data_IF_236458442833
#
_entry.id   IF_236458442833
#
_cell.length_a   1.000
_cell.length_b   1.000
_cell.length_c   1.000
_cell.angle_alpha   90.00
_cell.angle_beta   90.00
_cell.angle_gamma   90.00
#
_symmetry.space_group_name_H-M   'P 1'
#
loop_
_entity.id
_entity.type
_entity.pdbx_description
1 polymer ?
#
# COMPACT_ATOMS: atom_id res chain seq x y z
N UNK A 1 23.58 -0.30 -19.58
CA UNK A 1 22.68 0.64 -18.87
C UNK A 1 21.96 0.31 -18.85
N UNK A 2 20.53 0.63 -17.50
CA UNK A 2 19.40 1.16 -17.72
C UNK A 2 18.63 1.72 -18.53
N UNK A 3 18.17 1.79 -19.53
CA UNK A 3 16.92 2.63 -20.07
C UNK A 3 16.34 3.59 -19.07
N UNK A 4 16.88 4.69 -18.87
CA UNK A 4 16.51 6.13 -18.56
C UNK A 4 14.79 6.23 -18.62
N UNK A 5 13.47 5.59 -18.30
CA UNK A 5 12.25 5.55 -18.26
C UNK A 5 11.59 7.43 -17.64
N UNK A 6 10.79 8.19 -18.20
CA UNK A 6 9.80 8.90 -17.77
C UNK A 6 8.47 8.22 -17.19
N UNK A 7 8.46 8.35 -15.77
CA UNK A 7 7.77 7.96 -14.39
C UNK A 7 6.60 9.13 -13.88
N UNK A 8 5.17 8.85 -14.02
CA UNK A 8 4.67 9.58 -12.98
C UNK A 8 4.09 8.67 -11.90
N UNK A 9 3.68 9.52 -10.48
CA UNK A 9 4.04 8.90 -9.12
C UNK A 9 2.38 9.73 -9.13
N UNK A 10 1.36 9.36 -9.01
CA UNK A 10 -0.22 9.68 -8.52
C UNK A 10 0.30 9.67 -6.73
N UNK A 11 0.15 10.51 -6.31
CA UNK A 11 1.40 10.46 -4.57
C UNK A 11 2.51 10.41 -4.73
N UNK A 12 2.76 9.96 -3.55
CA UNK A 12 4.67 9.69 -3.75
C UNK A 12 4.66 10.43 -2.75
N UNK A 13 4.22 11.36 -1.44
CA UNK A 13 5.24 11.89 -0.68
C UNK A 13 5.07 11.28 0.61
N UNK A 14 4.79 10.57 0.76
CA UNK A 14 4.37 9.82 2.57
C UNK A 14 5.06 8.34 1.91
N UNK A 15 5.14 8.22 3.50
CA UNK A 15 5.01 6.52 3.28
C UNK A 15 5.81 5.23 1.89
N UNK A 16 5.12 4.41 2.17
CA UNK A 16 6.07 3.68 1.25
C UNK A 16 5.98 4.56 -0.51
N UNK A 17 5.21 5.55 -0.51
CA UNK A 17 5.05 6.09 -1.66
C UNK A 17 6.85 7.32 -1.90
N UNK A 18 6.75 7.36 -0.77
CA UNK A 18 8.01 8.62 -0.34
C UNK A 18 8.77 7.28 -1.08
N UNK A 19 9.06 5.95 -0.66
CA UNK A 19 9.87 5.02 -0.47
C UNK A 19 10.08 4.08 -2.10
N UNK A 20 9.01 4.36 -2.95
CA UNK A 20 8.97 4.03 -4.59
C UNK A 20 9.35 5.59 -5.10
N UNK A 21 9.42 7.14 -5.15
CA UNK A 21 10.10 8.05 -5.11
C UNK A 21 11.55 7.76 -5.09
N UNK A 22 12.16 7.54 -4.08
CA UNK A 22 13.31 7.35 -3.98
C UNK A 22 14.19 6.08 -4.10
N UNK A 23 13.46 5.34 -4.97
CA UNK A 23 14.48 4.11 -5.41
C UNK A 23 14.17 4.11 -7.09
N UNK A 24 12.92 4.90 -7.63
CA UNK A 24 13.21 5.27 -8.98
C UNK A 24 13.80 6.42 -9.37
N UNK A 25 14.41 6.98 -8.34
CA UNK A 25 15.30 8.13 -8.47
C UNK A 25 16.99 7.53 -8.81
N UNK A 26 17.27 6.87 -7.37
CA UNK A 26 18.06 6.24 -7.08
C UNK A 26 18.23 5.12 -8.75
N UNK A 27 17.55 4.62 -9.23
CA UNK A 27 17.70 3.84 -10.78
C UNK A 27 18.15 4.88 -12.06
N UNK A 28 18.00 6.20 -11.95
CA UNK A 28 18.20 7.33 -12.73
C UNK A 28 16.63 7.27 -13.28
N UNK A 29 15.90 7.05 -13.23
CA UNK A 29 14.54 7.60 -13.84
C UNK A 29 14.21 8.96 -13.94
N UNK A 30 12.97 9.56 -14.77
CA UNK A 30 12.84 10.93 -14.74
C UNK A 30 11.63 10.75 -14.44
N UNK A 31 11.33 11.09 -12.78
CA UNK A 31 10.47 11.45 -11.85
C UNK A 31 9.60 12.23 -12.22
N UNK A 32 8.04 12.32 -12.73
CA UNK A 32 7.18 13.62 -11.77
C UNK A 32 6.63 12.74 -10.80
N UNK A 33 6.11 13.72 -10.16
CA UNK A 33 5.57 13.41 -9.03
C UNK A 33 3.94 13.99 -8.92
N UNK A 34 2.64 14.00 -8.90
CA UNK A 34 1.37 14.67 -9.57
C UNK A 34 0.33 14.29 -7.39
N UNK A 35 0.49 16.20 -6.81
CA UNK A 35 0.08 15.79 -5.33
C UNK A 35 -0.95 16.96 -5.30
N UNK A 36 -1.50 17.11 -4.28
CA UNK A 36 -1.85 18.60 -4.22
C UNK A 36 -1.19 19.65 -3.47
N UNK A 37 0.01 19.25 -3.52
CA UNK A 37 0.68 20.06 -3.10
C UNK A 37 0.77 20.34 -1.25
N UNK A 38 0.47 19.89 -0.60
CA UNK A 38 -0.12 19.89 0.96
C UNK A 38 0.91 18.91 1.74
N UNK A 39 1.72 18.33 1.11
CA UNK A 39 2.46 18.03 1.91
C UNK A 39 3.77 17.95 1.28
N UNK A 40 4.76 18.53 2.55
CA UNK A 40 6.68 18.27 2.24
C UNK A 40 6.81 17.67 1.94
N UNK A 41 7.84 17.09 0.56
CA UNK A 41 8.78 16.13 0.69
C UNK A 41 10.50 16.50 0.67
N UNK A 42 11.18 15.79 0.73
CA UNK A 42 13.10 15.94 0.69
C UNK A 42 12.99 16.26 -0.65
N UNK A 43 12.57 15.51 -1.75
CA UNK A 43 13.32 15.79 -2.87
C UNK A 43 13.91 16.77 -4.01
N UNK A 44 13.17 17.89 -3.37
CA UNK A 44 13.54 18.96 -3.60
C UNK A 44 13.72 19.56 -5.38
N UNK A 45 14.81 19.37 -6.40
CA UNK A 45 14.97 19.39 -7.92
C UNK A 45 14.77 18.35 -8.11
N UNK A 46 15.33 17.07 -7.71
CA UNK A 46 15.30 15.83 -8.07
C UNK A 46 13.80 15.28 -8.68
N UNK A 47 12.73 15.91 -8.10
CA UNK A 47 11.42 15.60 -9.33
C UNK A 47 10.61 16.82 -9.67
N UNK A 48 10.29 16.34 -10.80
CA UNK A 48 9.30 17.37 -11.39
C UNK A 48 8.00 17.19 -10.68
N UNK A 49 7.13 18.37 -10.82
CA UNK A 49 5.90 18.27 -9.66
C UNK A 49 4.71 18.83 -10.51
N UNK A 50 3.65 18.30 -10.73
CA UNK A 50 2.05 18.53 -10.60
C UNK A 50 1.36 18.87 -9.74
N UNK A 51 1.29 20.33 -9.67
CA UNK A 51 -0.16 20.61 -8.09
C UNK A 51 -1.45 20.55 -9.37
N UNK A 52 -2.25 18.87 -8.20
CA UNK A 52 -3.00 19.02 -8.94
C UNK A 52 -3.69 17.71 -8.03
N UNK A 53 -5.58 17.54 -7.76
CA UNK A 53 -5.99 17.18 -7.27
C UNK A 53 -6.22 15.95 -8.24
N UNK A 54 -6.01 14.40 -7.98
CA UNK A 54 -6.35 13.37 -9.00
C UNK A 54 -7.46 13.29 -9.68
N UNK A 55 -8.98 13.54 -8.06
CA UNK A 55 -10.04 13.54 -8.40
C UNK A 55 -10.67 14.73 -9.24
N UNK A 56 -10.00 15.54 -9.81
CA UNK A 56 -10.23 16.64 -10.64
C UNK A 56 -9.94 16.22 -12.27
N UNK A 57 -10.97 15.56 -12.75
CA UNK A 57 -10.60 14.88 -14.21
C UNK A 57 -10.07 15.96 -15.01
N UNK A 58 -10.62 17.46 -15.43
CA UNK A 58 -10.28 18.52 -15.90
C UNK A 58 -8.97 18.75 -15.95
N UNK A 59 -8.21 19.00 -14.68
CA UNK A 59 -7.44 19.73 -14.21
C UNK A 59 -6.25 18.93 -14.51
N UNK A 60 -6.75 17.17 -13.96
CA UNK A 60 -5.64 16.45 -14.58
C UNK A 60 -5.39 16.28 -16.25
N UNK A 61 -6.37 15.95 -16.22
CA UNK A 61 -6.44 16.02 -17.66
C UNK A 61 -5.47 16.89 -18.64
N UNK A 62 -5.74 18.82 -18.20
CA UNK A 62 -5.28 20.02 -19.08
C UNK A 62 -3.34 19.77 -18.17
N UNK A 63 -3.33 19.39 -17.01
CA UNK A 63 -2.41 19.18 -16.41
C UNK A 63 -0.78 17.80 -17.21
N UNK A 64 -1.52 16.89 -17.63
CA UNK A 64 -0.81 15.81 -18.35
C UNK A 64 -1.75 15.65 -20.05
N UNK A 65 -1.57 17.23 -20.56
CA UNK A 65 -1.75 17.66 -22.09
C UNK A 65 -0.38 17.74 -22.46
N UNK A 66 0.30 16.99 -23.80
CA UNK A 66 1.48 16.74 -24.47
C UNK A 66 2.31 16.33 -23.51
N UNK A 67 2.21 15.77 -22.60
CA UNK A 67 3.22 14.30 -21.37
C UNK A 67 2.41 12.99 -22.30
N UNK A 68 3.88 12.47 -21.68
CA UNK A 68 3.76 11.41 -22.34
C UNK A 68 4.67 10.70 -21.15
N UNK A 69 4.54 8.98 -20.56
CA UNK A 69 4.65 8.46 -19.25
C UNK A 69 5.04 6.95 -19.94
N UNK A 70 6.47 6.43 -19.60
CA UNK A 70 6.74 4.93 -19.93
C UNK A 70 5.62 4.06 -18.53
N UNK A 71 5.68 4.87 -17.61
CA UNK A 71 5.41 4.12 -16.36
C UNK A 71 4.64 5.15 -15.81
N UNK A 72 3.09 4.89 -14.90
CA UNK A 72 1.82 4.99 -14.22
C UNK A 72 2.07 4.85 -12.90
N UNK A 73 2.32 5.02 -11.83
CA UNK A 73 2.00 4.45 -10.51
C UNK A 73 0.87 5.02 -9.90
N UNK A 74 -0.13 4.36 -9.57
CA UNK A 74 -1.16 5.48 -8.86
C UNK A 74 -1.40 4.62 -7.80
N UNK A 75 -1.02 5.31 -6.24
CA UNK A 75 -1.32 5.28 -5.00
C UNK A 75 -2.38 5.37 -4.74
N UNK A 76 -3.12 6.37 -5.20
CA UNK A 76 -4.70 7.19 -4.87
C UNK A 76 -5.56 6.79 -5.22
N UNK A 77 -5.92 5.10 -5.82
CA UNK A 77 -7.29 5.10 -6.68
C UNK A 77 -8.12 4.08 -5.49
N UNK A 78 -9.44 4.74 -5.50
CA UNK A 78 -9.64 4.18 -4.63
C UNK A 78 -11.47 3.77 -4.47
N UNK A 79 -11.55 4.30 -5.81
CA UNK A 79 -13.31 4.12 -6.15
C UNK A 79 -12.86 3.98 -8.12
N UNK A 80 -14.07 3.50 -8.14
CA UNK A 80 -14.54 3.14 -9.70
C UNK A 80 -14.42 4.68 -10.44
N UNK A 81 -14.91 5.65 -10.03
CA UNK A 81 -14.85 6.90 -10.63
C UNK A 81 -13.37 7.03 -10.88
N UNK A 82 -12.56 7.36 -9.78
CA UNK A 82 -11.40 7.16 -9.75
C UNK A 82 -10.17 6.53 -10.37
N UNK A 83 -10.87 5.37 -10.61
CA UNK A 83 -9.63 4.21 -12.05
C UNK A 83 -10.28 4.91 -13.37
N UNK A 84 -12.01 5.25 -13.58
CA UNK A 84 -12.85 5.38 -14.93
C UNK A 84 -11.40 6.64 -15.11
N UNK A 85 -11.71 7.87 -14.74
CA UNK A 85 -10.92 8.96 -14.98
C UNK A 85 -9.61 8.84 -15.15
N UNK A 86 -8.54 8.00 -14.14
CA UNK A 86 -7.47 7.12 -15.01
C UNK A 86 -7.13 6.54 -16.32
N UNK A 87 -8.07 6.04 -16.85
CA UNK A 87 -8.28 4.93 -17.85
C UNK A 87 -8.88 5.72 -19.27
N UNK A 88 -9.17 7.28 -18.89
CA UNK A 88 -9.93 8.12 -19.79
C UNK A 88 -8.72 9.22 -20.16
N UNK A 89 -8.26 9.84 -18.85
CA UNK A 89 -7.16 10.97 -18.91
C UNK A 89 -5.72 10.71 -18.96
N UNK A 90 -5.35 8.86 -19.08
CA UNK A 90 -3.96 8.04 -19.14
C UNK A 90 -3.96 7.63 -20.78
N UNK A 91 -5.04 7.61 -21.23
CA UNK A 91 -5.30 6.85 -22.52
C UNK A 91 -4.08 7.41 -23.82
N UNK A 92 -3.19 6.71 -23.98
CA UNK A 92 -2.38 7.22 -25.38
C UNK A 92 -1.55 7.90 -25.05
N UNK A 93 -1.18 7.87 -23.19
CA UNK A 93 -0.03 8.91 -22.43
C UNK A 93 0.94 7.77 -21.52
N UNK A 94 0.38 6.42 -21.41
CA UNK A 94 1.21 5.68 -20.61
C UNK A 94 1.54 4.41 -22.02
N UNK A 95 2.59 3.74 -21.14
CA UNK A 95 2.64 2.19 -21.75
C UNK A 95 2.71 1.33 -20.76
N UNK A 96 2.01 1.69 -19.34
CA UNK A 96 2.50 1.29 -18.18
C UNK A 96 1.64 1.44 -17.12
N UNK A 97 0.17 1.09 -16.30
CA UNK A 97 0.18 1.80 -14.93
C UNK A 97 -0.02 0.59 -13.95
N UNK A 98 0.55 0.99 -13.14
CA UNK A 98 0.85 0.18 -11.75
C UNK A 98 -0.32 0.80 -10.51
N UNK A 99 -1.33 0.05 -9.87
CA UNK A 99 -2.00 0.53 -9.12
C UNK A 99 -1.79 0.40 -7.60
N UNK A 100 -1.69 0.65 -6.90
CA UNK A 100 -1.53 0.42 -5.43
C UNK A 100 -3.24 -0.10 -5.33
N UNK A 101 -3.11 -1.68 -5.01
CA UNK A 101 -4.60 -2.50 -4.64
C UNK A 101 -4.44 -2.79 -2.75
N UNK A 102 -4.92 -3.71 -2.47
CA UNK A 102 -4.94 -4.02 -1.41
C UNK A 102 -5.32 -5.24 -0.94
N UNK A 103 -5.08 -6.39 -0.29
CA UNK A 103 -5.71 -7.66 0.22
C UNK A 103 -6.90 -7.28 0.79
N UNK A 104 -7.93 -6.21 1.11
CA UNK A 104 -8.92 -5.99 1.17
C UNK A 104 -9.68 -6.54 0.14
N UNK A 105 -9.69 -6.33 -1.06
CA UNK A 105 -10.06 -6.96 -2.14
C UNK A 105 -10.94 -8.26 -2.40
N UNK A 106 -9.84 -9.53 -1.15
CA UNK A 106 -10.48 -10.74 -1.19
C UNK A 106 -11.47 -10.69 0.11
N UNK A 107 -12.35 -11.94 0.20
CA UNK A 107 -12.67 -12.36 1.88
C UNK A 107 -11.70 -12.34 2.87
N UNK A 108 -11.96 -12.18 3.86
CA UNK A 108 -10.46 -12.98 4.78
C UNK A 108 -10.54 -13.80 5.14
N UNK A 109 -9.28 -14.91 4.71
CA UNK A 109 -8.98 -16.15 4.80
C UNK A 109 -7.23 -16.45 4.96
N UNK A 110 -6.75 -17.50 5.29
CA UNK A 110 -5.37 -17.85 5.43
C UNK A 110 -5.07 -17.90 3.83
N UNK A 111 -3.78 -17.75 3.73
CA UNK A 111 -3.08 -18.25 2.23
C UNK A 111 -3.75 -17.40 1.05
N UNK A 112 -4.26 -16.68 0.86
CA UNK A 112 -5.47 -15.69 -0.56
C UNK A 112 -4.21 -15.64 -1.17
N UNK A 113 -4.62 -16.05 -2.74
CA UNK A 113 -3.98 -15.97 -4.21
C UNK A 113 -4.39 -14.96 -4.92
N UNK A 114 -4.15 -14.77 -5.87
CA UNK A 114 -4.56 -13.65 -6.97
C UNK A 114 -5.83 -14.00 -7.52
N UNK A 115 -6.55 -15.11 -7.63
CA UNK A 115 -7.48 -15.86 -8.45
C UNK A 115 -8.19 -15.88 -7.47
N UNK A 116 -8.83 -15.62 -5.99
CA UNK A 116 -9.14 -15.42 -5.31
C UNK A 116 -10.41 -14.05 -5.35
N UNK A 117 -9.86 -13.45 -6.24
CA UNK A 117 -10.78 -12.68 -6.72
C UNK A 117 -10.30 -11.67 -7.62
N UNK A 118 -11.42 -11.93 -8.80
CA UNK A 118 -11.56 -12.05 -10.51
C UNK A 118 -12.15 -10.70 -10.85
N UNK A 119 -11.00 -9.45 -11.09
CA UNK A 119 -11.34 -8.14 -11.40
C UNK A 119 -12.16 -8.14 -12.69
N UNK A 120 -11.44 -9.22 -13.30
CA UNK A 120 -11.68 -9.57 -15.20
C UNK A 120 -13.83 -9.39 -15.38
N UNK A 121 -13.90 -9.73 -14.48
CA UNK A 121 -15.31 -9.98 -14.52
C UNK A 121 -16.12 -9.69 -13.47
N UNK A 122 -15.54 -8.77 -12.63
CA UNK A 122 -16.21 -8.09 -11.21
C UNK A 122 -17.29 -7.18 -11.62
N UNK A 123 -18.55 -7.46 -11.37
CA UNK A 123 -19.42 -5.93 -11.82
C UNK A 123 -19.18 -4.97 -11.12
N UNK A 124 -19.23 -3.61 -12.30
CA UNK A 124 -18.94 -2.56 -11.88
C UNK A 124 -20.18 -1.89 -12.13
N UNK A 125 -20.21 -0.97 -10.67
CA UNK A 125 -20.89 0.00 -9.78
C UNK A 125 -19.86 1.54 -9.76
N UNK A 126 -21.05 2.30 -10.94
CA UNK A 126 -19.90 3.91 -10.42
C UNK A 126 -19.83 4.67 -9.40
N UNK A 127 -18.94 5.04 -8.14
CA UNK A 127 -19.00 5.83 -7.57
C UNK A 127 -17.90 6.28 -6.88
N UNK A 128 -18.45 7.53 -6.52
CA UNK A 128 -16.79 8.04 -5.48
C UNK A 128 -15.98 7.38 -3.93
N UNK A 129 -15.03 7.75 -3.56
CA UNK A 129 -14.81 7.13 -2.60
C UNK A 129 -15.80 6.95 -1.49
N UNK A 130 -16.57 8.09 -1.10
CA UNK A 130 -17.48 7.89 -0.16
C UNK A 130 -18.69 7.28 -0.12
N UNK A 131 -18.97 6.54 -1.44
CA UNK A 131 -20.12 5.71 -1.79
C UNK A 131 -19.73 4.03 -1.54
N UNK A 132 -18.44 4.03 -1.40
CA UNK A 132 -18.12 2.72 -0.99
C UNK A 132 -17.22 2.66 0.33
N UNK A 133 -17.47 1.26 1.01
CA UNK A 133 -16.62 0.73 1.76
C UNK A 133 -15.29 0.96 1.15
N UNK A 134 -13.98 0.62 2.01
CA UNK A 134 -12.92 0.59 1.68
C UNK A 134 -12.13 -0.91 0.49
N UNK A 135 -12.93 -1.82 1.20
CA UNK A 135 -13.08 -3.41 0.52
C UNK A 135 -13.25 -2.99 -1.42
N UNK A 136 -14.83 -2.39 -1.37
CA UNK A 136 -15.74 -2.57 -2.38
C UNK A 136 -15.33 -1.47 -3.09
N UNK A 137 -14.97 -0.21 -2.93
CA UNK A 137 -13.99 0.74 -3.53
C UNK A 137 -12.61 -0.21 -4.52
N UNK A 138 -11.97 -1.06 -3.37
CA UNK A 138 -10.94 -1.43 -4.35
C UNK A 138 -11.00 -2.19 -5.34
N UNK A 139 -12.11 -3.27 -5.02
CA UNK A 139 -12.81 -4.31 -6.04
C UNK A 139 -13.24 -3.29 -7.19
N UNK A 140 -14.06 -2.67 -7.03
CA UNK A 140 -14.48 -1.49 -8.30
C UNK A 140 -13.50 -0.95 -8.95
N UNK A 141 -12.65 -0.23 -8.44
CA UNK A 141 -11.20 0.05 -9.06
C UNK A 141 -10.54 -1.15 -10.04
N UNK A 142 -10.30 -2.18 -9.00
CA UNK A 142 -9.57 -3.08 -9.83
C UNK A 142 -10.62 -3.84 -11.66
N UNK A 143 -11.52 -3.54 -10.86
CA UNK A 143 -12.59 -4.22 -12.35
C UNK A 143 -12.24 -3.11 -13.14
N UNK A 144 -12.49 -2.14 -12.91
CA UNK A 144 -12.23 -0.39 -14.13
C UNK A 144 -11.13 -0.49 -14.89
N UNK A 145 -10.14 -0.55 -13.81
CA UNK A 145 -9.18 -0.55 -14.93
C UNK A 145 -8.57 -1.81 -15.60
N UNK A 146 -9.19 -3.04 -15.32
CA UNK A 146 -8.77 -4.27 -15.60
C UNK A 146 -9.29 -4.26 -17.08
N UNK A 147 -11.00 -4.10 -17.06
CA UNK A 147 -11.97 -4.18 -18.03
C UNK A 147 -11.73 -2.69 -19.11
N UNK A 148 -11.34 -1.95 -18.69
CA UNK A 148 -11.29 -0.41 -19.32
C UNK A 148 -10.26 -0.12 -19.90
N UNK A 149 -9.08 -0.15 -19.46
CA UNK A 149 -7.76 0.37 -19.70
C UNK A 149 -7.20 0.13 -21.22
N UNK A 150 -6.88 1.02 -21.37
CA UNK A 150 -6.22 0.67 -22.83
C UNK A 150 -4.57 0.84 -22.84
N UNK A 151 -3.78 0.06 -21.80
CA UNK A 151 -2.86 -0.19 -21.45
C UNK A 151 -2.58 -1.17 -20.65
N UNK A 152 -1.25 -1.98 -20.58
CA UNK A 152 -1.17 -2.73 -19.58
C UNK A 152 -1.22 -2.32 -18.14
N UNK A 153 -1.75 -3.05 -17.35
CA UNK A 153 -1.89 -2.80 -15.90
C UNK A 153 -1.40 -4.35 -14.65
N UNK A 154 -0.79 -3.41 -13.63
CA UNK A 154 -0.52 -4.23 -12.42
C UNK A 154 -1.82 -3.86 -11.59
N UNK A 155 -2.08 -4.83 -10.59
CA UNK A 155 -3.01 -3.84 -9.38
C UNK A 155 -2.19 -4.72 -8.31
N UNK A 156 -1.10 -4.17 -7.36
CA UNK A 156 -0.57 -4.60 -6.74
C UNK A 156 -1.50 -4.76 -5.14
N UNK A 157 -1.54 -5.87 -4.73
CA UNK A 157 -2.64 -5.92 -3.85
C UNK A 157 -1.62 -6.32 -2.67
N UNK A 158 -1.55 -5.26 -1.34
CA UNK A 158 -0.64 -5.10 -0.31
C UNK A 158 -1.76 -5.36 0.81
N UNK A 159 -0.95 -6.09 1.83
CA UNK A 159 -1.53 -6.13 3.18
C UNK A 159 -1.56 -5.33 4.04
N UNK A 160 -1.34 -5.21 5.26
CA UNK A 160 -1.34 -3.75 5.98
C UNK A 160 -0.01 -3.43 5.94
N UNK A 161 0.83 -2.06 5.69
CA UNK A 161 1.73 -1.97 5.16
C UNK A 161 2.20 -1.23 6.51
N UNK A 162 3.19 -1.53 7.37
CA UNK A 162 3.67 -0.97 8.31
C UNK A 162 5.30 -0.41 8.12
N UNK A 163 5.64 0.40 9.07
CA UNK A 163 7.33 0.92 9.18
C UNK A 163 7.10 2.50 10.14
N UNK A 164 8.34 3.05 9.93
CA UNK A 164 8.90 4.00 11.33
C UNK A 164 7.76 4.89 10.73
N UNK A 165 7.45 5.45 9.70
CA UNK A 165 6.96 6.28 9.08
C UNK A 165 5.04 5.97 9.18
N UNK A 166 4.63 5.17 9.79
CA UNK A 166 3.21 4.99 9.39
C UNK A 166 2.40 6.18 10.03
N UNK A 167 1.77 7.19 9.29
CA UNK A 167 1.10 8.12 9.91
C UNK A 167 -0.16 7.43 10.56
N UNK A 168 -0.81 6.22 10.15
CA UNK A 168 -2.11 5.55 10.64
C UNK A 168 -1.89 5.26 12.15
N UNK A 169 -0.33 4.63 12.51
CA UNK A 169 0.08 4.86 13.97
C UNK A 169 -0.34 3.58 14.45
N UNK A 170 -0.96 2.50 13.83
CA UNK A 170 -1.54 1.46 14.11
C UNK A 170 -0.77 0.00 14.97
N UNK A 171 0.84 0.22 14.49
CA UNK A 171 1.71 -1.15 15.15
C UNK A 171 2.14 0.14 16.66
N UNK A 172 1.98 1.45 16.59
CA UNK A 172 2.57 2.48 17.42
C UNK A 172 1.89 2.32 18.48
N UNK A 173 0.05 2.07 18.47
CA UNK A 173 -0.83 1.87 19.40
C UNK A 173 -0.41 0.65 20.35
N UNK A 174 -0.26 -0.34 20.03
CA UNK A 174 0.48 -1.25 20.93
C UNK A 174 1.53 -0.92 22.05
N UNK A 175 2.83 -0.11 21.25
CA UNK A 175 3.56 0.72 22.64
C UNK A 175 2.95 1.39 23.28
N UNK A 176 2.62 2.37 22.57
CA UNK A 176 2.02 3.51 23.58
C UNK A 176 0.58 3.04 24.77
N UNK A 177 -0.23 1.97 24.43
CA UNK A 177 -1.07 1.36 25.50
C UNK A 177 -0.06 0.97 26.26
N UNK A 178 0.77 0.01 26.41
CA UNK A 178 1.41 -0.65 26.80
C UNK A 178 2.40 0.05 27.65
N UNK A 179 2.83 0.77 27.48
CA UNK A 179 4.18 1.64 28.09
C UNK A 179 3.34 2.89 28.86
N UNK A 180 1.98 3.81 28.40
CA UNK A 180 1.29 3.79 29.69
C UNK A 180 0.20 3.25 30.19
N UNK A 181 -0.15 1.90 30.30
CA UNK A 181 -0.37 0.85 31.03
C UNK A 181 -1.94 1.38 30.76
N UNK A 182 -2.06 1.52 28.98
CA UNK A 182 -3.63 1.93 28.91
C UNK A 182 -4.43 0.83 28.37
N UNK A 183 -5.72 0.19 28.83
CA UNK A 183 -6.23 -0.93 28.51
C UNK A 183 -6.26 -0.76 26.75
N UNK A 184 -5.84 -2.39 26.58
CA UNK A 184 -6.01 -2.57 25.08
C UNK A 184 -7.07 -3.59 24.58
N UNK A 185 -8.60 -3.52 23.81
CA UNK A 185 -9.14 -4.58 23.55
C UNK A 185 -9.05 -5.31 22.13
N UNK A 186 -8.52 -7.10 22.50
CA UNK A 186 -8.32 -7.54 21.47
C UNK A 186 -9.36 -9.07 21.44
N UNK A 187 -10.14 -8.77 20.41
CA UNK A 187 -10.96 -9.95 20.22
C UNK A 187 -10.58 -11.47 19.61
N UNK A 188 -9.34 -11.03 18.95
CA UNK A 188 -8.24 -12.30 18.52
C UNK A 188 -7.39 -12.16 18.50
N UNK A 189 -6.33 -12.28 19.61
CA UNK A 189 -4.97 -12.22 19.74
C UNK A 189 -4.32 -13.13 19.06
N UNK A 190 -4.47 -13.99 18.64
CA UNK A 190 -3.71 -15.28 17.79
C UNK A 190 -4.14 -15.71 16.43
N UNK A 191 -4.42 -14.94 16.22
CA UNK A 191 -5.21 -14.48 14.45
C UNK A 191 -3.81 -14.55 13.63
N UNK A 192 -3.07 -14.99 12.56
CA UNK A 192 -2.68 -15.06 11.78
C UNK A 192 -2.46 -13.33 10.73
N UNK A 193 -1.56 -12.75 10.90
CA UNK A 193 -1.86 -11.75 9.62
C UNK A 193 -0.21 -11.41 9.06
N UNK A 194 -1.03 -10.92 7.92
CA UNK A 194 -0.02 -10.36 6.89
C UNK A 194 0.63 -8.89 6.86
N UNK A 195 1.59 -8.49 6.95
CA UNK A 195 2.23 -7.23 6.93
C UNK A 195 3.28 -7.40 5.43
N UNK A 196 3.36 -5.55 5.20
CA UNK A 196 4.94 -5.78 4.10
C UNK A 196 5.32 -4.28 4.83
N UNK A 197 6.81 -4.38 4.92
CA UNK A 197 7.44 -2.99 5.44
C UNK A 197 7.44 -1.79 4.45
N UNK A 198 6.89 -0.63 4.55
CA UNK A 198 6.87 0.77 4.09
C UNK A 198 8.01 0.77 2.68
N UNK A 199 9.48 -0.07 2.75
CA UNK A 199 10.63 0.17 2.46
C UNK A 199 10.29 -0.57 1.19
N UNK A 200 10.36 -1.83 1.17
CA UNK A 200 9.72 -3.10 0.66
C UNK A 200 8.76 -2.85 -0.20
N UNK A 201 7.70 -2.35 -0.04
CA UNK A 201 6.68 -1.64 -0.44
C UNK A 201 6.76 -0.81 -1.85
N UNK A 202 7.31 -0.01 -1.22
CA UNK A 202 8.08 0.99 -2.17
C UNK A 202 8.87 0.88 -2.86
N UNK A 203 10.02 -0.42 -3.03
CA UNK A 203 10.84 -1.01 -3.62
C UNK A 203 9.80 -2.72 -4.95
N UNK A 204 8.99 -2.87 -3.97
CA UNK A 204 8.00 -3.88 -4.57
C UNK A 204 7.50 -3.18 -5.85
N UNK A 205 6.71 -1.71 -5.87
CA UNK A 205 6.18 -1.53 -6.55
C UNK A 205 7.15 -0.54 -7.87
N UNK A 206 8.63 -0.31 -7.86
CA UNK A 206 9.65 0.22 -8.29
C UNK A 206 9.71 -0.80 -9.23
N UNK A 207 10.27 -2.39 -9.02
CA UNK A 207 10.12 -3.02 -9.30
C UNK A 207 9.57 -4.44 -10.27
N UNK A 208 7.74 -3.67 -10.20
CA UNK A 208 6.36 -3.93 -10.96
C UNK A 208 6.87 -3.21 -12.13
N UNK A 209 7.36 -2.25 -11.74
CA UNK A 209 7.05 -0.98 -13.14
C UNK A 209 8.32 -1.61 -13.98
N UNK A 210 9.38 -1.94 -13.42
CA UNK A 210 10.98 -2.60 -14.47
C UNK A 210 10.61 -4.41 -15.17
N UNK A 211 9.62 -4.90 -14.49
CA UNK A 211 9.05 -6.36 -15.58
C UNK A 211 8.05 -5.97 -16.15
N UNK A 212 8.36 -7.35 -17.17
CA UNK A 212 7.15 -7.71 -17.89
C UNK A 212 6.26 -8.78 -17.23
N UNK A 213 5.33 -7.78 -16.49
CA UNK A 213 4.21 -8.54 -15.89
C UNK A 213 3.32 -7.58 -15.74
N UNK A 214 1.49 -8.38 -15.77
CA UNK A 214 0.75 -7.65 -15.88
C UNK A 214 -0.68 -8.51 -15.14
N UNK A 215 -1.47 -7.73 -15.05
CA UNK A 215 -2.73 -8.75 -13.60
C UNK A 215 -2.13 -8.31 -12.74
N UNK A 216 -3.37 -9.05 -11.12
CA UNK A 216 -3.32 -8.97 -10.06
C UNK A 216 -1.76 -9.27 -9.49
N UNK A 217 -0.96 -8.75 -8.38
CA UNK A 217 -0.26 -9.60 -8.05
C UNK A 217 0.01 -9.04 -6.49
N UNK A 218 -0.44 -10.17 -5.66
CA UNK A 218 0.26 -9.87 -4.09
C UNK A 218 1.31 -9.91 -3.79
N UNK A 219 1.98 -8.82 -2.77
CA UNK A 219 2.89 -8.60 -2.24
C UNK A 219 2.67 -8.18 -0.59
N UNK A 220 3.55 -9.33 0.22
CA UNK A 220 3.42 -9.44 1.68
C UNK A 220 5.14 -10.01 2.15
N UNK A 221 5.55 -9.47 3.32
CA UNK A 221 6.92 -9.69 4.00
C UNK A 221 6.81 -11.51 3.86
N UNK A 222 8.30 -11.86 4.00
CA UNK A 222 7.22 -13.54 4.30
C UNK A 222 7.14 -13.84 5.84
N UNK A 223 6.52 -14.81 6.02
CA UNK A 223 5.79 -15.19 7.33
C UNK A 223 4.88 -14.58 7.61
N UNK A 224 4.42 -14.56 9.01
CA UNK A 224 3.07 -13.66 9.96
C UNK A 224 3.17 -13.69 11.36
N UNK A 225 2.18 -12.94 11.41
CA UNK A 225 2.61 -12.58 13.06
C UNK A 225 1.19 -12.09 13.41
N UNK A 226 1.35 -12.66 14.65
CA UNK A 226 -0.01 -12.49 15.90
C UNK A 226 0.07 -11.52 16.18
N UNK A 227 -1.18 -10.51 16.61
CA UNK A 227 -0.95 -9.63 18.01
C UNK A 227 -0.69 -10.02 19.05
N UNK A 228 -0.96 -11.08 19.25
CA UNK A 228 -0.20 -11.49 20.89
C UNK A 228 1.62 -11.72 20.88
N UNK A 229 2.08 -11.94 19.50
CA UNK A 229 3.31 -11.68 19.44
C UNK A 229 4.03 -10.40 19.39
N UNK A 230 3.04 -9.46 18.78
CA UNK A 230 3.09 -8.01 18.71
C UNK A 230 3.36 -7.79 20.31
N UNK A 231 2.02 -7.63 21.26
CA UNK A 231 2.44 -7.71 22.53
C UNK A 231 3.43 -8.32 23.00
N UNK A 232 3.23 -9.45 23.53
CA UNK A 232 5.13 -10.25 24.05
C UNK A 232 6.29 -9.82 23.61
N UNK A 233 6.55 -9.65 22.52
CA UNK A 233 7.72 -8.48 22.32
C UNK A 233 8.01 -6.99 22.52
N UNK A 234 6.60 -6.11 22.67
CA UNK A 234 6.29 -5.13 23.66
C UNK A 234 6.73 -5.51 25.11
N UNK A 235 6.02 -6.33 25.87
CA UNK A 235 6.15 -6.30 26.90
C UNK A 235 7.72 -7.37 27.87
N UNK A 236 8.50 -7.90 26.73
CA UNK A 236 9.96 -8.62 26.89
C UNK A 236 11.07 -7.69 27.27
N UNK A 237 10.48 -5.91 26.19
CA UNK A 237 11.45 -5.17 25.88
C UNK A 237 11.23 -3.72 26.56
N UNK A 238 10.29 -3.88 27.41
CA UNK A 238 9.78 -2.66 28.70
C UNK A 238 9.60 -3.04 29.49
N UNK A 239 9.51 -4.54 30.04
CA UNK A 239 9.32 -5.01 31.02
C UNK A 239 7.89 -4.79 31.97
N UNK A 240 6.88 -3.90 31.17
CA UNK A 240 5.66 -3.74 31.51
C UNK A 240 4.70 -4.39 30.77
N UNK A 241 3.51 -5.42 31.35
CA UNK A 241 2.48 -5.86 31.56
C UNK A 241 1.55 -4.95 30.67
N UNK A 242 1.08 -5.83 29.42
CA UNK A 242 -0.14 -5.17 28.73
C UNK A 242 -1.30 -5.35 29.50
N UNK A 243 -2.30 -4.73 29.43
CA UNK A 243 -4.05 -4.88 29.92
C UNK A 243 -5.09 -5.46 28.89
N UNK A 244 -5.01 -6.45 28.98
CA UNK A 244 -5.96 -6.62 27.20
C UNK A 244 -7.28 -7.11 28.23
N UNK A 245 -7.84 -6.59 27.36
CA UNK A 245 -9.49 -6.80 28.13
C UNK A 245 -10.58 -7.09 26.24
N UNK A 246 -11.28 -7.81 27.20
CA UNK A 246 -12.30 -8.15 25.73
C UNK A 246 -13.29 -7.08 25.68
N UNK A 247 -13.90 -6.39 26.34
CA UNK A 247 -14.51 -5.57 26.26
C UNK A 247 -14.02 -3.96 26.50
N UNK A 248 -14.52 -2.85 25.94
CA UNK A 248 -14.18 -1.66 25.67
C UNK A 248 -13.75 -0.42 24.85
N UNK A 249 -13.54 0.43 25.17
CA UNK A 249 -13.42 1.56 23.83
C UNK A 249 -12.08 1.52 23.03
N UNK A 250 -11.39 1.02 23.63
CA UNK A 250 -9.56 1.32 23.22
C UNK A 250 -9.70 -0.09 22.52
N UNK A 251 -10.37 0.38 21.26
CA UNK A 251 -9.94 -1.48 20.01
C UNK A 251 -9.05 -1.33 19.47
N UNK A 252 -8.20 -2.06 20.18
CA UNK A 252 -6.96 -2.40 18.56
C UNK A 252 -7.02 -2.29 17.32
N UNK A 253 -5.71 -1.78 16.85
CA UNK A 253 -5.69 -2.11 15.04
C UNK A 253 -5.70 -3.46 14.80
N UNK A 254 -6.55 -3.56 13.53
CA UNK A 254 -6.62 -5.45 13.14
C UNK A 254 -7.78 -5.99 14.01
N UNK A 255 -8.41 -5.80 15.12
CA UNK A 255 -9.69 -6.47 15.58
C UNK A 255 -10.35 -7.18 15.55
N UNK A 256 -10.81 -6.39 13.77
CA UNK A 256 -11.65 -7.37 13.13
C UNK A 256 -11.56 -8.38 12.32
N UNK A 257 -10.17 -8.90 12.21
CA UNK A 257 -10.33 -9.88 11.38
C UNK A 257 -9.13 -10.85 12.07
N UNK A 258 -9.87 -11.84 11.98
CA UNK A 258 -9.37 -13.60 12.72
C UNK A 258 -7.97 -14.04 11.78
N UNK A 259 -8.12 -14.10 11.02
CA UNK A 259 -7.07 -14.61 10.14
C UNK A 259 -6.93 -14.23 8.32
N UNK A 260 -5.84 -13.23 8.34
CA UNK A 260 -6.07 -12.60 6.94
C UNK A 260 -4.50 -13.07 6.42
N UNK A 261 -3.88 -13.51 5.43
CA UNK A 261 -2.79 -13.92 5.25
C UNK A 261 -2.72 -13.50 3.55
N UNK A 262 -1.69 -13.24 3.33
CA UNK A 262 -1.70 -13.53 1.43
C UNK A 262 -0.61 -14.38 1.53
N UNK A 263 -0.76 -15.40 0.37
CA UNK A 263 0.58 -15.92 -1.11
C UNK A 263 1.44 -15.00 -1.58
N UNK A 264 2.78 -15.04 -1.49
CA UNK A 264 3.38 -13.96 -2.09
C UNK A 264 4.68 -14.77 -3.49
N UNK A 265 4.47 -15.92 -3.60
CA UNK A 265 4.67 -16.59 -4.53
C UNK A 265 5.25 -16.63 -5.95
N UNK A 266 4.04 -15.65 -6.11
CA UNK A 266 4.02 -15.28 -7.78
C UNK A 266 5.04 -14.84 -8.27
N UNK A 267 5.22 -13.83 -7.14
CA UNK A 267 6.06 -12.54 -7.35
C UNK A 267 7.32 -12.82 -7.04
N UNK A 268 7.75 -13.87 -5.79
CA UNK A 268 9.53 -14.46 -5.85
C UNK A 268 9.58 -15.48 -6.58
N UNK A 269 8.63 -16.61 -7.42
CA UNK A 269 8.83 -17.26 -8.82
C UNK A 269 9.16 -15.92 -9.99
N UNK A 270 8.78 -14.74 -10.02
CA UNK A 270 8.98 -13.94 -10.90
C UNK A 270 10.44 -12.79 -10.57
N UNK A 271 11.27 -13.47 -9.14
CA UNK A 271 12.47 -12.93 -8.70
C UNK A 271 12.38 -11.55 -7.51
N UNK A 272 11.23 -11.59 -6.98
CA UNK A 272 11.18 -10.62 -5.66
C UNK A 272 11.75 -10.84 -4.42
N UNK A 273 12.69 -10.85 -4.04
CA UNK A 273 13.12 -11.32 -2.44
C UNK A 273 12.71 -10.63 -1.78
N UNK A 274 11.53 -11.14 -1.02
CA UNK A 274 11.03 -10.35 0.31
C UNK A 274 11.50 -10.87 1.19
N UNK A 275 11.55 -9.90 2.39
CA UNK A 275 12.59 -9.98 3.55
C UNK A 275 11.16 -10.75 4.57
N UNK A 276 12.34 -11.03 5.77
CA UNK A 276 11.30 -11.57 6.86
C UNK A 276 10.50 -10.76 7.76
N UNK A 277 9.22 -11.30 7.71
CA UNK A 277 8.40 -10.08 8.34
C UNK A 277 8.78 -9.89 10.30
N UNK A 278 9.03 -11.23 10.72
CA UNK A 278 8.86 -10.86 12.00
C UNK A 278 10.51 -10.34 12.51
N UNK A 279 11.50 -10.34 11.38
CA UNK A 279 12.71 -8.92 11.96
C UNK A 279 12.25 -8.29 11.58
N UNK A 280 11.61 -7.46 10.78
CA UNK A 280 11.08 -5.88 10.25
C UNK A 280 10.34 -5.30 11.56
N UNK A 281 8.96 -6.66 11.92
CA UNK A 281 7.98 -6.44 12.95
C UNK A 281 8.84 -5.86 13.56
N UNK A 282 10.05 -6.63 14.46
CA UNK A 282 11.02 -6.54 16.11
C UNK A 282 11.86 -4.97 15.75
N UNK A 283 12.16 -4.77 14.45
CA UNK A 283 12.88 -3.51 14.59
C UNK A 283 11.87 -2.52 14.79
N UNK A 284 10.74 -2.46 13.77
CA UNK A 284 10.19 -1.06 13.78
C UNK A 284 9.29 -1.04 16.05
N UNK A 285 9.06 -2.22 16.03
CA UNK A 285 8.41 -1.93 17.87
C UNK A 285 9.77 -1.20 18.24
N UNK A 286 10.84 -1.82 18.15
CA UNK A 286 12.28 -1.01 18.87
C UNK A 286 12.08 0.23 18.92
N UNK A 287 11.99 0.96 17.49
CA UNK A 287 12.31 2.01 16.40
C UNK A 287 10.95 2.66 18.05
N UNK A 288 9.79 2.54 18.15
CA UNK A 288 8.65 2.96 18.63
C UNK A 288 8.93 3.15 20.53
N UNK A 289 9.28 1.49 20.73
CA UNK A 289 9.87 2.01 22.53
C UNK A 289 10.66 2.78 22.42
N UNK A 290 12.13 2.70 21.84
CA UNK A 290 13.17 3.93 22.08
C UNK A 290 12.82 5.69 22.04
N UNK A 291 11.33 5.62 21.24
CA UNK A 291 10.72 6.93 21.05
C UNK A 291 10.17 7.20 22.00
N UNK A 292 9.74 6.68 22.88
CA UNK A 292 8.71 6.60 24.09
C UNK A 292 9.40 7.20 25.41
N UNK A 293 10.61 6.46 24.99
CA UNK A 293 11.89 6.71 26.63
C UNK A 293 12.22 7.83 26.57
#
# INVERSE_FOLDING_TARGET
>A
MMKVKKVLVLGGTRFFGKHLVEVLLQVGHDVTIATRGVTKDSFGSAVKRIIVDREDEKELAKRLEGKSYDIVYDNLCYSSNAAKRACEVLKGKTKKYIMTSSMAVYEPALGLLEEDFNPYEYAITYGDRNDFNYSEGKRLAEAVVFQHAAFPVVAVRFPVVIGENDYTKRLQFYVEHVVKQEPIVVDHVDGDLAFIHEKEAGEFLAWCGMKNIEGPINACSNGVVSTREVIRFIEENTGIKALIQEVGDNKAPYNEVINCTLHNEKARELGFPFRELKLEMKNILRHYINTMK
#
